data_IF_862154150155
#
_entry.id   IF_862154150155
#
_cell.length_a   1.000
_cell.length_b   1.000
_cell.length_c   1.000
_cell.angle_alpha   90.00
_cell.angle_beta   90.00
_cell.angle_gamma   90.00
#
_symmetry.space_group_name_H-M   'P 1'
#
loop_
_entity.id
_entity.type
_entity.pdbx_description
1 polymer ?
#
# COMPACT_ATOMS: atom_id res chain seq x y z
N UNK A 1 40.61 6.61 -26.23
CA UNK A 1 39.08 6.98 -26.26
C UNK A 1 38.04 6.63 -25.72
N UNK A 2 37.85 6.41 -24.00
CA UNK A 2 37.52 5.19 -24.03
C UNK A 2 36.10 4.32 -23.32
N UNK A 3 35.87 3.52 -23.96
CA UNK A 3 34.57 2.45 -23.63
C UNK A 3 33.63 2.96 -22.38
N UNK A 4 34.04 3.08 -21.47
CA UNK A 4 33.88 3.64 -19.85
C UNK A 4 32.67 4.47 -20.10
N UNK A 5 33.39 5.56 -20.95
CA UNK A 5 31.83 6.74 -20.96
C UNK A 5 30.79 6.78 -21.82
N UNK A 6 31.05 5.80 -23.11
CA UNK A 6 29.58 5.15 -23.54
C UNK A 6 28.84 4.93 -22.37
N UNK A 7 29.25 3.70 -21.61
CA UNK A 7 28.41 3.12 -20.67
C UNK A 7 27.70 3.94 -19.71
N UNK A 8 28.20 5.21 -19.05
CA UNK A 8 27.72 5.96 -18.51
C UNK A 8 26.60 6.74 -18.88
N UNK A 9 26.99 6.95 -20.04
CA UNK A 9 25.54 7.89 -21.30
C UNK A 9 24.37 7.41 -21.40
N UNK A 10 24.27 5.78 -21.70
CA UNK A 10 23.55 5.09 -21.83
C UNK A 10 22.27 4.96 -20.59
N UNK A 11 23.18 4.09 -19.86
CA UNK A 11 22.73 4.24 -18.23
C UNK A 11 21.64 5.48 -18.00
N UNK A 12 22.59 7.20 -17.99
CA UNK A 12 21.59 7.88 -17.96
C UNK A 12 20.53 8.07 -18.71
N UNK A 13 20.55 7.40 -19.75
CA UNK A 13 18.96 7.86 -20.75
C UNK A 13 18.03 6.66 -20.09
N UNK A 14 18.86 5.64 -20.10
CA UNK A 14 17.50 4.33 -19.53
C UNK A 14 16.98 4.84 -18.00
N UNK A 15 17.32 4.95 -17.07
CA UNK A 15 16.85 6.31 -16.00
C UNK A 15 15.49 7.11 -16.12
N UNK A 16 16.37 8.12 -17.02
CA UNK A 16 15.43 9.08 -17.29
C UNK A 16 13.83 8.42 -18.17
N UNK A 17 14.17 7.65 -18.79
CA UNK A 17 12.65 7.08 -19.80
C UNK A 17 12.22 6.18 -18.60
N UNK A 18 12.63 5.47 -17.98
CA UNK A 18 11.70 4.89 -16.99
C UNK A 18 11.01 5.45 -15.92
N UNK A 19 11.53 7.01 -15.27
CA UNK A 19 11.28 7.45 -14.62
C UNK A 19 9.96 8.57 -15.17
N UNK A 20 10.05 8.66 -16.87
CA UNK A 20 9.15 9.51 -17.43
C UNK A 20 7.51 8.95 -17.83
N UNK A 21 8.24 7.45 -17.62
CA UNK A 21 6.98 6.14 -17.99
C UNK A 21 5.89 5.84 -16.68
N UNK A 22 6.74 6.54 -15.34
CA UNK A 22 6.62 5.90 -14.02
C UNK A 22 5.31 7.43 -13.71
N UNK A 23 6.01 8.36 -13.95
CA UNK A 23 5.07 9.94 -13.55
C UNK A 23 3.74 9.75 -14.15
N UNK A 24 3.93 9.35 -15.41
CA UNK A 24 2.61 9.72 -16.31
C UNK A 24 1.38 8.57 -16.26
N UNK A 25 1.36 8.10 -15.28
CA UNK A 25 0.47 6.05 -14.60
C UNK A 25 -0.56 6.91 -13.56
N UNK A 26 -0.06 8.49 -12.71
CA UNK A 26 -0.38 9.20 -11.71
C UNK A 26 -1.70 10.44 -12.23
N UNK A 27 -1.57 10.27 -13.35
CA UNK A 27 -2.03 11.90 -13.43
C UNK A 27 -3.37 11.69 -14.77
N UNK A 28 -4.66 11.28 -14.33
CA UNK A 28 -5.95 11.15 -14.73
C UNK A 28 -6.44 11.04 -13.67
N UNK A 29 -7.44 11.91 -12.66
CA UNK A 29 -9.08 12.12 -12.96
C UNK A 29 -9.59 12.73 -11.79
N UNK A 30 -8.87 14.10 -12.05
CA UNK A 30 -9.70 15.43 -11.47
C UNK A 30 -11.34 15.38 -12.71
N UNK A 31 -12.63 14.94 -12.19
CA UNK A 31 -13.28 15.40 -12.94
C UNK A 31 -14.83 15.50 -11.25
N UNK A 32 -15.19 16.45 -11.53
CA UNK A 32 -16.61 17.43 -10.97
C UNK A 32 -17.41 16.79 -11.27
N UNK A 33 -18.11 17.07 -9.89
CA UNK A 33 -19.70 16.79 -9.77
C UNK A 33 -19.73 17.98 -8.43
N UNK A 34 -20.93 18.85 -9.03
CA UNK A 34 -21.19 19.79 -9.16
C UNK A 34 -22.51 19.45 -7.62
N UNK A 35 -22.32 20.44 -6.88
CA UNK A 35 -23.15 20.37 -5.70
C UNK A 35 -24.82 19.78 -5.43
N UNK A 36 -24.49 18.81 -5.20
CA UNK A 36 -26.52 18.31 -5.10
C UNK A 36 -27.08 19.82 -4.04
N UNK A 37 -27.67 20.17 -4.36
CA UNK A 37 -28.61 21.44 -3.21
C UNK A 37 -30.14 20.46 -3.14
N UNK A 38 -30.65 20.45 -2.09
CA UNK A 38 -32.15 19.46 -2.17
C UNK A 38 -33.38 20.39 -2.43
N UNK A 39 -34.02 19.75 -3.79
CA UNK A 39 -35.45 20.40 -4.16
C UNK A 39 -36.46 19.58 -3.60
N UNK A 40 -36.89 20.21 -2.67
CA UNK A 40 -38.24 19.80 -2.50
C UNK A 40 -39.30 19.90 -3.24
N UNK A 41 -40.12 18.94 -3.92
CA UNK A 41 -41.46 18.61 -4.60
C UNK A 41 -42.70 18.74 -3.83
N UNK A 42 -42.96 19.51 -3.87
CA UNK A 42 -44.65 19.22 -3.62
C UNK A 42 -45.82 18.94 -4.11
N UNK A 43 -46.01 17.55 -4.47
CA UNK A 43 -47.14 17.48 -4.98
C UNK A 43 -48.36 17.40 -4.42
N UNK A 44 -49.92 18.32 -4.72
CA UNK A 44 -51.02 18.13 -4.34
C UNK A 44 -51.66 16.44 -4.44
N UNK A 45 -52.07 16.23 -3.40
CA UNK A 45 -52.67 14.50 -3.72
C UNK A 45 -53.90 15.17 -4.37
N UNK A 46 -54.71 13.99 -4.78
CA UNK A 46 -56.10 13.82 -4.88
C UNK A 46 -56.68 12.74 -4.22
N UNK A 47 -57.64 12.92 -3.53
CA UNK A 47 -58.57 11.74 -2.59
C UNK A 47 -59.47 11.56 -3.07
N UNK A 48 -58.92 9.54 -2.79
CA UNK A 48 -60.40 8.47 -2.58
C UNK A 48 -59.88 7.71 -1.74
N UNK A 49 -61.53 7.47 -1.55
CA UNK A 49 -61.73 6.67 -0.04
C UNK A 49 -61.18 5.34 -0.19
N UNK A 50 -59.87 5.07 0.59
CA UNK A 50 -59.90 3.50 1.26
C UNK A 50 -59.00 3.95 2.82
N UNK A 51 -59.91 3.37 3.87
CA UNK A 51 -59.65 2.92 4.86
C UNK A 51 -58.28 2.26 5.17
N UNK A 52 -57.27 2.98 5.28
CA UNK A 52 -55.84 2.50 5.69
C UNK A 52 -55.80 2.76 7.01
N UNK A 53 -55.33 1.60 7.40
CA UNK A 53 -55.04 2.05 8.83
C UNK A 53 -53.56 2.41 8.51
N UNK A 54 -53.06 3.70 9.59
CA UNK A 54 -51.91 4.35 9.06
C UNK A 54 -50.73 3.15 10.09
N UNK A 55 -50.09 2.51 9.38
CA UNK A 55 -48.90 2.10 9.90
C UNK A 55 -48.05 3.69 10.18
N UNK A 56 -47.70 3.59 11.08
CA UNK A 56 -46.40 5.22 11.26
C UNK A 56 -45.21 4.27 11.19
N UNK A 57 -44.39 4.17 9.67
CA UNK A 57 -43.06 3.71 9.74
C UNK A 57 -42.02 5.01 9.93
N UNK A 58 -41.98 5.19 11.07
CA UNK A 58 -40.99 6.54 11.44
C UNK A 58 -39.33 6.07 10.79
N UNK A 59 -39.35 6.65 9.47
CA UNK A 59 -37.85 6.08 9.03
C UNK A 59 -37.73 7.21 9.78
N UNK A 60 -37.15 6.90 11.30
CA UNK A 60 -35.65 7.99 11.79
C UNK A 60 -34.29 7.85 11.25
N UNK A 61 -34.57 8.37 9.93
CA UNK A 61 -32.93 8.91 9.46
C UNK A 61 -32.38 9.81 10.03
N UNK A 62 -31.90 9.41 11.42
CA UNK A 62 -30.63 9.96 12.44
C UNK A 62 -29.68 9.52 12.97
N UNK A 63 -28.53 9.75 11.16
CA UNK A 63 -27.13 8.88 11.85
C UNK A 63 -27.33 8.15 12.98
N UNK A 64 -27.53 7.04 12.42
CA UNK A 64 -27.32 5.26 13.58
C UNK A 64 -25.78 4.96 13.40
N UNK A 65 -25.10 5.55 12.75
CA UNK A 65 -23.37 5.13 13.03
C UNK A 65 -23.06 3.84 14.17
N UNK A 66 -23.38 4.29 15.56
CA UNK A 66 -23.23 3.61 16.37
C UNK A 66 -23.77 2.18 17.14
N UNK A 67 -24.43 1.67 16.03
CA UNK A 67 -25.21 0.88 16.68
C UNK A 67 -25.10 -0.62 16.22
N UNK A 68 -24.35 -0.45 15.01
CA UNK A 68 -23.78 -1.83 13.62
C UNK A 68 -22.45 -1.14 13.98
N UNK A 69 -20.95 -2.19 14.70
CA UNK A 69 -19.59 -1.90 14.27
C UNK A 69 -19.26 -3.70 13.28
N UNK A 70 -18.62 -2.87 12.50
CA UNK A 70 -18.23 -3.65 10.84
C UNK A 70 -16.98 -3.46 11.01
N UNK A 71 -16.30 -4.76 11.24
CA UNK A 71 -14.65 -5.35 11.26
C UNK A 71 -14.66 -5.75 9.63
N UNK A 72 -13.41 -5.14 9.01
CA UNK A 72 -12.90 -5.68 8.02
C UNK A 72 -11.62 -6.95 8.08
N UNK A 73 -12.02 -7.82 7.53
CA UNK A 73 -11.46 -9.38 8.64
C UNK A 73 -10.11 -9.98 7.66
N UNK A 74 -10.35 -9.73 5.84
CA UNK A 74 -9.42 -10.04 4.74
C UNK A 74 -9.73 -9.01 3.49
N UNK A 75 -9.05 -9.36 2.70
CA UNK A 75 -8.96 -8.89 0.96
C UNK A 75 -8.51 -9.97 0.16
N UNK A 76 -8.82 -9.82 -0.83
CA UNK A 76 -8.12 -11.38 -2.15
C UNK A 76 -8.20 -10.08 -3.03
N UNK A 77 -7.85 -10.31 -4.09
CA UNK A 77 -7.64 -9.57 -5.74
C UNK A 77 -9.29 -9.72 -6.40
N UNK A 78 -9.94 -10.46 -5.90
CA UNK A 78 -11.79 -10.63 -6.03
C UNK A 78 -12.38 -11.04 -5.17
N UNK A 79 -11.70 -11.41 -4.16
CA UNK A 79 -12.68 -11.49 -2.78
C UNK A 79 -12.69 -10.32 -1.56
N UNK A 80 -13.20 -10.46 -0.55
CA UNK A 80 -13.44 -9.37 0.50
C UNK A 80 -14.50 -10.09 1.63
N UNK A 81 -13.86 -10.02 2.75
CA UNK A 81 -14.58 -10.84 4.19
C UNK A 81 -14.78 -9.27 5.20
N UNK A 82 -16.13 -9.46 5.68
CA UNK A 82 -16.26 -9.05 6.73
C UNK A 82 -17.01 -9.61 8.07
N UNK A 83 -17.34 -8.79 9.09
CA UNK A 83 -17.73 -9.27 9.94
C UNK A 83 -18.60 -7.94 10.62
N UNK A 84 -19.55 -8.27 11.46
CA UNK A 84 -20.13 -7.32 12.19
C UNK A 84 -20.98 -7.77 13.59
N UNK A 85 -20.84 -7.16 14.22
CA UNK A 85 -21.37 -7.11 15.67
C UNK A 85 -22.06 -6.11 16.15
N UNK A 86 -23.08 -5.85 17.42
CA UNK A 86 -23.77 -4.62 17.47
C UNK A 86 -22.98 -4.47 19.01
N UNK A 87 -22.88 -2.99 18.55
CA UNK A 87 -21.98 -2.36 19.74
C UNK A 87 -23.18 -1.92 20.69
N UNK A 88 -24.16 -1.64 20.77
CA UNK A 88 -25.18 -1.33 22.08
C UNK A 88 -25.82 -2.88 21.81
N UNK A 89 -25.45 -3.65 22.98
CA UNK A 89 -26.33 -4.33 24.03
C UNK A 89 -27.75 -4.26 24.09
N UNK A 90 -28.61 -4.56 22.81
CA UNK A 90 -29.91 -4.78 22.93
C UNK A 90 -30.54 -4.05 23.92
N UNK A 91 -31.21 -2.53 23.97
CA UNK A 91 -31.89 -2.07 24.68
C UNK A 91 -33.00 -3.38 25.13
N UNK A 92 -33.16 -3.67 26.40
CA UNK A 92 -33.50 -5.05 26.58
C UNK A 92 -34.62 -5.82 26.61
N UNK A 93 -35.62 -5.44 25.30
CA UNK A 93 -36.54 -6.10 24.51
C UNK A 93 -36.52 -6.35 23.15
N UNK A 94 -35.63 -5.95 22.30
CA UNK A 94 -35.42 -6.22 21.24
C UNK A 94 -35.27 -7.38 20.73
N UNK A 95 -35.69 -8.11 19.28
CA UNK A 95 -35.10 -9.48 18.89
C UNK A 95 -34.69 -8.70 17.45
N UNK A 96 -33.46 -9.34 17.64
CA UNK A 96 -32.68 -9.48 15.93
C UNK A 96 -33.37 -10.10 15.28
N UNK A 97 -33.41 -9.51 14.19
CA UNK A 97 -34.25 -10.24 13.05
C UNK A 97 -33.44 -10.95 11.87
N UNK A 98 -32.57 -10.20 11.29
CA UNK A 98 -31.35 -10.73 10.62
C UNK A 98 -30.69 -9.34 10.06
N UNK A 99 -29.25 -10.31 8.93
CA UNK A 99 -28.49 -9.01 8.11
C UNK A 99 -29.18 -9.40 6.62
N UNK A 100 -28.89 -7.62 6.62
CA UNK A 100 -28.74 -7.60 4.69
C UNK A 100 -27.80 -6.71 4.27
N UNK A 101 -26.65 -7.46 3.51
CA UNK A 101 -25.56 -7.44 3.32
C UNK A 101 -26.32 -6.83 1.60
N UNK A 102 -25.22 -5.71 1.31
CA UNK A 102 -25.39 -4.97 0.39
C UNK A 102 -24.26 -4.20 -0.66
N UNK A 103 -23.68 -4.25 -1.68
CA UNK A 103 -22.90 -3.60 -2.20
C UNK A 103 -23.19 -3.07 -3.89
N UNK A 104 -22.18 -1.91 -4.07
CA UNK A 104 -22.28 -1.54 -5.02
C UNK A 104 -21.21 -1.78 -6.23
N UNK A 105 -21.51 -2.31 -7.35
CA UNK A 105 -20.61 -2.39 -8.46
C UNK A 105 -20.71 -1.38 -9.53
N UNK A 106 -19.19 -1.48 -9.59
CA UNK A 106 -19.34 0.14 -11.00
C UNK A 106 -19.87 0.52 -12.07
N UNK A 107 -20.59 -0.80 -12.05
CA UNK A 107 -21.60 0.09 -13.19
C UNK A 107 -22.79 0.01 -12.91
N UNK A 108 -23.08 0.34 -11.59
CA UNK A 108 -24.36 0.49 -11.33
C UNK A 108 -25.21 -0.86 -11.04
N UNK A 109 -24.92 -2.22 -10.71
CA UNK A 109 -24.93 -3.13 -10.74
C UNK A 109 -25.02 -3.37 -9.09
N UNK A 110 -26.23 -3.06 -8.55
CA UNK A 110 -26.24 -3.52 -6.70
C UNK A 110 -26.80 -5.15 -6.88
N UNK A 111 -25.72 -5.47 -5.54
CA UNK A 111 -26.17 -7.26 -5.30
C UNK A 111 -26.57 -6.86 -3.80
N UNK A 112 -27.40 -7.36 -3.40
CA UNK A 112 -27.84 -7.58 -1.58
C UNK A 112 -28.19 -9.11 -1.50
N UNK A 113 -28.21 -9.70 -0.17
CA UNK A 113 -28.09 -10.66 0.24
C UNK A 113 -28.52 -10.81 1.90
N UNK A 114 -29.82 -11.57 2.11
CA UNK A 114 -30.17 -11.05 2.96
C UNK A 114 -29.73 -12.67 3.56
N UNK A 115 -29.57 -12.21 5.11
CA UNK A 115 -28.71 -13.06 5.59
C UNK A 115 -29.74 -13.62 7.36
N UNK A 116 -29.68 -14.79 7.78
CA UNK A 116 -30.35 -15.37 9.08
C UNK A 116 -29.40 -14.73 10.15
N UNK A 117 -30.18 -14.49 10.86
CA UNK A 117 -29.94 -13.51 12.16
C UNK A 117 -28.75 -14.50 13.01
N UNK A 118 -28.22 -15.45 12.81
CA UNK A 118 -26.94 -16.32 13.22
C UNK A 118 -25.66 -16.18 12.79
N UNK A 119 -25.88 -15.37 11.73
CA UNK A 119 -24.88 -15.12 10.75
C UNK A 119 -24.34 -13.56 10.71
N UNK A 120 -23.06 -13.16 11.25
CA UNK A 120 -22.58 -12.29 11.54
C UNK A 120 -21.25 -12.08 10.86
N UNK A 121 -21.36 -12.83 9.55
CA UNK A 121 -19.85 -12.95 8.77
C UNK A 121 -20.49 -13.41 7.65
N UNK A 122 -19.80 -12.55 5.88
CA UNK A 122 -20.29 -12.50 4.89
C UNK A 122 -18.54 -12.35 4.58
N UNK A 123 -18.81 -13.10 2.95
CA UNK A 123 -17.56 -13.11 1.49
C UNK A 123 -18.07 -12.61 0.76
N UNK A 124 -17.61 -11.44 0.51
CA UNK A 124 -18.08 -10.89 -0.69
C UNK A 124 -17.29 -11.69 -2.16
N UNK A 125 -17.58 -12.58 -3.05
CA UNK A 125 -17.05 -12.94 -4.03
C UNK A 125 -17.69 -12.28 -5.56
N UNK A 126 -16.33 -12.59 -6.39
CA UNK A 126 -16.46 -12.51 -7.91
C UNK A 126 -16.07 -10.93 -7.97
N UNK A 127 -15.13 -10.45 -7.04
CA UNK A 127 -15.11 -8.88 -7.00
C UNK A 127 -14.05 -8.43 -8.47
N UNK A 128 -14.16 -7.03 -9.00
CA UNK A 128 -13.02 -7.06 -10.04
C UNK A 128 -12.10 -6.58 -9.30
N UNK A 129 -10.81 -6.91 -9.67
CA UNK A 129 -9.65 -6.73 -8.95
C UNK A 129 -9.21 -5.21 -9.19
N UNK A 130 -8.92 -4.70 -8.62
CA UNK A 130 -8.05 -3.22 -8.39
C UNK A 130 -8.85 -2.06 -8.36
N UNK A 131 -10.58 -2.50 -7.90
CA UNK A 131 -11.67 -1.54 -7.68
C UNK A 131 -12.09 -1.30 -6.36
N UNK A 132 -12.45 -0.06 -6.30
CA UNK A 132 -13.16 0.20 -5.10
C UNK A 132 -14.73 -0.04 -4.86
N UNK A 133 -15.23 -0.38 -3.96
CA UNK A 133 -16.69 -0.84 -3.72
C UNK A 133 -17.22 -0.86 -2.82
N UNK A 134 -18.48 -0.14 -2.59
CA UNK A 134 -18.94 0.67 -1.59
C UNK A 134 -20.19 -0.68 -1.28
N UNK A 135 -20.16 -0.89 0.04
CA UNK A 135 -20.53 -2.07 1.15
C UNK A 135 -21.53 -1.02 2.16
N UNK A 136 -22.46 -1.90 2.42
CA UNK A 136 -23.32 -1.50 3.33
C UNK A 136 -24.11 -2.95 3.93
N UNK A 137 -23.83 -2.61 5.06
CA UNK A 137 -24.59 -3.46 6.52
C UNK A 137 -25.84 -3.29 6.66
N UNK A 138 -27.04 -3.59 6.61
CA UNK A 138 -28.07 -3.32 7.19
C UNK A 138 -28.48 -4.49 8.67
N UNK A 139 -28.78 -3.72 9.65
CA UNK A 139 -29.54 -4.90 10.58
C UNK A 139 -30.53 -4.63 11.00
N UNK A 140 -31.59 -5.66 11.04
CA UNK A 140 -33.19 -5.36 11.52
C UNK A 140 -33.29 -5.88 13.35
N UNK A 141 -33.98 -5.19 13.80
CA UNK A 141 -34.31 -5.18 15.20
C UNK A 141 -35.40 -4.93 15.31
N UNK A 142 -36.11 -5.69 15.79
CA UNK A 142 -37.67 -5.65 16.47
C UNK A 142 -37.92 -5.07 17.73
N UNK A 143 -38.03 -3.82 18.32
CA UNK A 143 -38.65 -3.25 19.01
C UNK A 143 -39.86 -3.72 19.42
N UNK A 144 -40.06 -4.22 20.75
CA UNK A 144 -41.41 -4.26 21.21
C UNK A 144 -41.57 -3.28 22.49
N UNK A 145 -42.00 -2.20 22.49
CA UNK A 145 -41.93 -1.39 23.88
C UNK A 145 -43.49 -1.66 24.86
N UNK A 146 -44.41 -2.83 24.27
CA UNK A 146 -45.74 -3.47 25.19
C UNK A 146 -46.75 -2.81 24.09
N UNK A 147 -46.65 -1.99 23.44
CA UNK A 147 -47.69 -0.78 22.99
C UNK A 147 -48.10 -0.67 21.69
N UNK A 148 -46.69 -0.88 21.15
CA UNK A 148 -46.43 -0.86 19.33
C UNK A 148 -45.12 -2.05 18.90
N UNK A 149 -44.72 -2.56 17.95
CA UNK A 149 -43.50 -3.32 17.13
C UNK A 149 -43.12 -2.18 16.65
N UNK A 150 -42.12 -1.98 16.51
CA UNK A 150 -41.32 -1.53 15.38
C UNK A 150 -40.26 -2.00 15.13
N UNK A 151 -39.89 -1.84 14.10
CA UNK A 151 -38.83 -2.64 13.27
C UNK A 151 -37.60 -1.35 13.06
N UNK A 152 -36.68 -1.58 13.48
CA UNK A 152 -35.51 -0.45 13.52
C UNK A 152 -34.32 -0.97 12.75
N UNK A 153 -33.69 -0.06 11.85
CA UNK A 153 -33.05 -0.42 10.61
C UNK A 153 -31.77 0.33 11.01
N UNK A 154 -30.22 -0.53 11.49
CA UNK A 154 -29.42 0.03 11.31
C UNK A 154 -28.48 -0.16 10.50
N UNK A 155 -28.26 0.83 9.49
CA UNK A 155 -27.09 0.54 8.56
C UNK A 155 -25.29 1.78 8.37
N UNK A 156 -24.89 0.80 8.19
CA UNK A 156 -23.55 1.07 8.09
C UNK A 156 -22.75 0.64 6.46
N UNK A 157 -22.26 1.80 6.20
CA UNK A 157 -21.95 1.95 4.81
C UNK A 157 -20.30 1.98 4.85
N UNK A 158 -19.19 1.36 3.98
CA UNK A 158 -17.80 1.98 3.94
C UNK A 158 -17.58 1.39 2.46
N UNK A 159 -16.45 1.84 2.86
CA UNK A 159 -15.95 1.50 0.89
C UNK A 159 -14.39 0.56 1.66
N UNK A 160 -14.01 -0.25 0.92
CA UNK A 160 -13.33 -1.29 0.77
C UNK A 160 -12.56 -1.24 -0.68
N UNK A 161 -11.25 -1.49 -1.12
CA UNK A 161 -10.47 -1.68 -2.19
C UNK A 161 -10.00 -2.79 -2.26
N UNK A 162 -10.17 -4.05 -3.65
CA UNK A 162 -9.81 -5.10 -3.38
C UNK A 162 -8.14 -4.83 -4.37
N UNK A 163 -7.18 -6.35 -3.52
CA UNK A 163 -5.81 -6.01 -3.46
C UNK A 163 -5.70 -5.65 -5.49
N UNK A 164 -4.64 -5.24 -6.00
CA UNK A 164 -4.27 -5.02 -7.27
C UNK A 164 -3.54 -6.38 -7.42
N UNK A 165 -3.73 -7.26 -8.69
CA UNK A 165 -3.15 -8.47 -9.01
C UNK A 165 -1.31 -7.42 -9.62
N UNK A 166 -0.73 -7.76 -8.73
CA UNK A 166 0.85 -7.46 -9.29
C UNK A 166 0.76 -9.12 -10.23
N UNK A 167 1.32 -9.07 -11.90
CA UNK A 167 1.40 -9.05 -12.88
C UNK A 167 2.85 -10.14 -12.54
N UNK A 168 2.76 -11.56 -12.57
CA UNK A 168 3.87 -12.04 -12.69
C UNK A 168 4.73 -11.89 -13.51
N UNK A 169 4.61 -11.36 -15.07
CA UNK A 169 5.76 -10.72 -15.53
C UNK A 169 6.14 -9.78 -15.47
N UNK A 170 5.96 -8.80 -14.32
CA UNK A 170 6.07 -7.61 -13.64
C UNK A 170 7.14 -8.18 -12.17
N UNK A 171 7.00 -9.10 -11.60
CA UNK A 171 8.12 -10.09 -10.68
C UNK A 171 9.05 -10.62 -11.01
N UNK A 172 8.53 -11.06 -12.54
CA UNK A 172 10.05 -11.84 -13.23
C UNK A 172 11.26 -10.59 -13.85
N UNK A 173 10.50 -9.82 -14.18
CA UNK A 173 11.34 -8.39 -14.80
C UNK A 173 11.71 -8.05 -12.90
N UNK A 174 11.21 -7.90 -11.80
CA UNK A 174 11.58 -7.35 -10.43
C UNK A 174 13.06 -8.45 -10.48
N UNK A 175 12.62 -9.69 -10.51
CA UNK A 175 14.01 -10.16 -10.08
C UNK A 175 14.96 -10.39 -11.11
N UNK A 176 14.63 -10.55 -12.21
CA UNK A 176 15.68 -10.49 -13.29
C UNK A 176 16.74 -9.37 -12.91
N UNK A 177 16.02 -7.89 -12.74
CA UNK A 177 16.62 -6.74 -13.04
C UNK A 177 17.37 -6.70 -11.15
N UNK A 178 16.96 -6.98 -10.24
CA UNK A 178 17.54 -7.35 -9.12
C UNK A 178 18.98 -8.47 -8.67
N UNK A 179 19.08 -9.39 -9.47
CA UNK A 179 20.05 -10.47 -9.82
C UNK A 179 20.99 -10.04 -10.81
N UNK A 180 20.95 -9.21 -11.75
CA UNK A 180 21.64 -8.40 -12.56
C UNK A 180 22.58 -7.17 -12.04
N UNK A 181 21.61 -6.53 -11.00
CA UNK A 181 22.56 -5.47 -10.11
C UNK A 181 23.36 -6.24 -9.18
N UNK A 182 23.09 -7.32 -8.52
CA UNK A 182 23.72 -8.25 -7.66
C UNK A 182 25.09 -8.66 -7.98
N UNK A 183 25.18 -9.68 -9.35
CA UNK A 183 26.05 -9.86 -10.70
C UNK A 183 26.61 -8.26 -10.63
N UNK A 184 26.32 -7.38 -11.09
CA UNK A 184 27.46 -6.57 -11.43
C UNK A 184 28.14 -5.76 -10.15
N UNK A 185 27.06 -5.67 -8.90
CA UNK A 185 27.93 -5.22 -7.76
C UNK A 185 29.03 -6.75 -7.67
N UNK A 186 28.55 -7.81 -7.35
CA UNK A 186 30.07 -8.73 -7.48
C UNK A 186 30.88 -9.05 -7.86
N UNK A 187 31.11 -8.40 -9.51
CA UNK A 187 31.88 -8.94 -10.39
C UNK A 187 32.93 -7.13 -10.34
N UNK A 188 32.10 -6.00 -10.21
CA UNK A 188 32.90 -4.76 -9.46
C UNK A 188 33.70 -5.05 -8.12
N UNK A 189 33.00 -5.84 -7.24
CA UNK A 189 33.71 -6.26 -5.77
C UNK A 189 34.87 -7.06 -6.05
N UNK A 190 34.96 -7.80 -6.97
CA UNK A 190 35.85 -9.16 -7.36
C UNK A 190 37.16 -8.35 -8.22
N UNK A 191 36.95 -7.20 -9.09
CA UNK A 191 37.25 -6.51 -10.17
C UNK A 191 38.57 -5.64 -8.84
N UNK A 192 37.98 -4.94 -7.65
CA UNK A 192 38.46 -4.24 -6.79
C UNK A 192 39.43 -4.81 -6.24
N UNK A 193 39.18 -6.21 -5.69
CA UNK A 193 39.74 -7.03 -4.68
C UNK A 193 41.13 -7.75 -5.58
N UNK A 194 40.66 -8.04 -7.06
CA UNK A 194 41.79 -8.14 -7.27
C UNK A 194 42.91 -7.36 -7.01
N UNK A 195 42.69 -5.94 -8.17
CA UNK A 195 43.60 -4.47 -7.69
C UNK A 195 43.97 -4.50 -6.45
N UNK A 196 43.17 -4.58 -5.66
CA UNK A 196 44.04 -4.15 -4.08
C UNK A 196 44.60 -5.30 -3.64
N UNK A 197 44.54 -6.34 -4.27
CA UNK A 197 45.50 -7.24 -4.00
C UNK A 197 46.71 -6.94 -4.60
N UNK A 198 47.07 -6.77 -6.13
CA UNK A 198 48.19 -5.90 -6.90
C UNK A 198 48.75 -5.37 -6.12
N UNK A 199 47.92 -3.53 -6.13
CA UNK A 199 49.07 -2.42 -5.49
C UNK A 199 49.31 -3.50 -3.78
N UNK A 200 48.73 -4.13 -2.99
CA UNK A 200 49.14 -4.40 -1.78
C UNK A 200 50.76 -5.30 -2.02
N UNK A 201 50.57 -6.07 -3.24
CA UNK A 201 51.89 -6.96 -3.32
C UNK A 201 53.28 -6.06 -3.75
N UNK A 202 52.43 -4.91 -4.22
CA UNK A 202 53.81 -4.09 -5.13
C UNK A 202 54.46 -3.12 -4.04
N UNK A 203 53.21 -3.04 -2.91
CA UNK A 203 53.65 -1.87 -1.89
C UNK A 203 54.26 -3.21 -1.34
N UNK A 204 54.56 -4.05 -0.86
CA UNK A 204 55.27 -4.67 -0.15
C UNK A 204 56.59 -5.24 -0.35
N UNK A 205 56.92 -5.59 -1.76
CA UNK A 205 58.27 -5.31 -2.73
C UNK A 205 58.73 -4.28 -2.59
N UNK A 206 58.12 -3.13 -2.98
CA UNK A 206 59.12 -2.15 -2.25
C UNK A 206 59.32 -2.12 -1.15
N UNK A 207 59.14 -2.08 -0.41
CA UNK A 207 59.32 -2.07 1.30
C UNK A 207 60.75 -3.04 1.61
N UNK A 208 60.61 -4.21 1.03
CA UNK A 208 61.43 -5.50 0.82
C UNK A 208 62.29 -5.25 0.28
N UNK A 209 62.72 -4.18 -0.96
CA UNK A 209 63.82 -3.72 -1.99
C UNK A 209 64.37 -2.37 -1.14
N UNK A 210 63.45 -2.09 -0.10
CA UNK A 210 64.37 -0.30 0.19
C UNK A 210 65.02 -0.83 1.36
N UNK A 211 64.95 -2.20 2.05
CA UNK A 211 66.07 -2.23 3.19
C UNK A 211 67.55 -3.15 2.61
N UNK A 212 67.53 -3.30 1.65
CA UNK A 212 69.18 -3.34 0.79
C UNK A 212 69.54 -2.07 1.17
N UNK A 213 71.16 -2.39 1.50
CA UNK A 213 71.96 -1.07 1.68
C UNK A 213 72.55 -0.82 0.45
N UNK A 214 72.11 0.01 -0.41
CA UNK A 214 72.42 0.20 -2.20
C UNK A 214 72.87 2.01 -1.70
N UNK A 215 74.34 2.20 -2.17
CA UNK A 215 75.35 3.43 -2.19
C UNK A 215 75.04 4.64 -2.11
N UNK A 216 75.42 5.92 -1.66
CA UNK A 216 74.95 7.11 -1.32
C UNK A 216 74.63 7.83 -1.84
N UNK A 217 73.86 7.85 -2.83
CA UNK A 217 73.47 9.42 -4.23
C UNK A 217 72.04 9.05 -4.39
N UNK A 218 70.86 9.05 -3.41
CA UNK A 218 69.37 9.06 -3.11
C UNK A 218 69.30 10.34 -2.93
N UNK A 219 68.54 10.97 -4.04
CA UNK A 219 68.12 12.36 -3.72
C UNK A 219 66.52 11.83 -2.45
N UNK A 220 66.77 12.78 -1.32
CA UNK A 220 66.11 12.73 -0.20
C UNK A 220 65.00 12.65 -0.63
N UNK A 221 63.83 12.71 -1.29
CA UNK A 221 62.61 13.28 -1.62
C UNK A 221 62.32 12.09 -2.04
N UNK A 222 63.29 10.88 -2.83
CA UNK A 222 62.55 9.37 -3.01
C UNK A 222 62.50 8.72 -1.59
N UNK A 223 63.48 9.29 -0.64
CA UNK A 223 62.94 8.39 0.44
C UNK A 223 62.21 8.55 1.28
N UNK A 224 61.68 9.51 1.63
CA UNK A 224 60.47 10.07 1.93
C UNK A 224 59.28 9.45 1.26
N UNK A 225 59.36 9.64 -0.40
CA UNK A 225 57.79 9.44 -0.61
C UNK A 225 57.55 7.23 -0.40
N UNK A 226 59.02 6.79 -0.13
CA UNK A 226 58.50 5.31 0.02
C UNK A 226 58.67 5.06 1.38
N UNK A 227 59.20 5.69 2.33
CA UNK A 227 59.14 5.83 3.92
C UNK A 227 57.13 6.04 3.90
N UNK A 228 56.50 6.88 3.40
CA UNK A 228 54.86 7.19 3.54
C UNK A 228 54.16 5.68 2.56
N UNK A 229 55.03 5.10 2.00
CA UNK A 229 54.28 3.87 1.12
C UNK A 229 54.55 2.28 2.15
N UNK A 230 55.48 2.88 2.67
CA UNK A 230 55.82 1.56 3.63
C UNK A 230 55.27 1.33 5.17
N UNK A 231 54.95 2.56 5.92
CA UNK A 231 54.40 3.10 6.73
C UNK A 231 53.49 3.96 6.67
N UNK A 232 52.00 3.33 6.02
CA UNK A 232 51.07 4.10 5.96
C UNK A 232 50.95 4.50 7.48
N UNK A 233 51.01 5.86 8.25
CA UNK A 233 50.61 6.22 9.56
C UNK A 233 49.67 5.85 9.88
N UNK A 234 49.66 4.80 10.74
CA UNK A 234 49.21 4.76 11.90
C UNK A 234 48.92 6.40 12.40
N UNK A 235 47.64 7.06 11.71
CA UNK A 235 47.59 8.53 12.20
C UNK A 235 46.25 8.30 13.15
N UNK A 236 47.05 7.63 14.56
CA UNK A 236 46.55 9.42 15.13
C UNK A 236 44.67 9.29 15.07
N UNK A 237 44.04 7.97 15.94
CA UNK A 237 42.96 8.62 16.30
C UNK A 237 43.20 8.77 17.78
N UNK A 238 43.12 10.62 17.54
CA UNK A 238 43.09 11.00 19.29
C UNK A 238 42.10 11.60 18.62
N UNK A 239 40.96 11.54 20.08
CA UNK A 239 39.79 11.30 20.13
C UNK A 239 39.16 12.75 20.37
N UNK A 240 39.00 13.90 19.54
CA UNK A 240 38.42 15.07 20.16
C UNK A 240 37.60 15.28 21.10
N UNK A 241 37.64 15.21 22.15
CA UNK A 241 35.86 15.80 23.04
C UNK A 241 35.87 17.05 22.67
N UNK A 242 34.96 17.37 21.87
CA UNK A 242 33.58 18.05 22.75
C UNK A 242 32.38 18.14 22.61
#
# INVERSE_FOLDING_TARGET
>A
MDAVTYGMSVFRWIVIICFSVFVQSNASSDLNLAAAIPYDIITPAPRDHLSIVPYMITTSSSSDNEALEVTWENSTTSSIAISWQFAKIYKSNGTFLGTRVEYFLKHGKFRSHILRPTVNNFVFESLKVATTYKFCVTAFENVNDGLSSETLEHTRCFRLQTIPYIRRDSVLILLLTLSYFLFMGFMGYSQWRRRAAIIRKRVRRACENSSEPTTPVLRWREVEERQRLCFPSSIEETPRDV
#
